data_IF_343696616963
#
_entry.id   IF_343696616963
#
_cell.length_a   1.000
_cell.length_b   1.000
_cell.length_c   1.000
_cell.angle_alpha   90.00
_cell.angle_beta   90.00
_cell.angle_gamma   90.00
#
_symmetry.space_group_name_H-M   'P 1'
#
loop_
_entity.id
_entity.type
_entity.pdbx_description
1 polymer ?
#
# COMPACT_ATOMS: atom_id res chain seq x y z
N UNK A 1 8.86 10.33 3.79
CA UNK A 1 8.57 9.78 5.52
C UNK A 1 7.12 10.88 5.68
N UNK A 2 5.99 9.64 6.06
CA UNK A 2 4.80 10.22 6.30
C UNK A 2 4.67 11.86 7.40
N UNK A 3 4.30 13.06 6.97
CA UNK A 3 3.80 13.90 7.97
C UNK A 3 3.00 13.09 9.54
N UNK A 4 4.26 13.23 10.53
CA UNK A 4 3.57 12.31 11.70
C UNK A 4 2.72 13.88 12.10
N UNK A 5 1.84 13.13 12.90
CA UNK A 5 0.59 14.52 13.37
C UNK A 5 0.25 14.22 14.26
N UNK A 6 -0.05 15.12 15.39
CA UNK A 6 -0.76 14.03 16.59
C UNK A 6 -2.16 13.76 16.70
N UNK A 7 -2.84 14.15 15.43
CA UNK A 7 -4.28 13.31 15.45
C UNK A 7 -3.91 11.92 14.67
N UNK A 8 -3.10 11.51 13.70
CA UNK A 8 -2.75 10.36 13.39
C UNK A 8 -1.84 9.05 14.48
N UNK A 9 -1.21 10.09 15.71
CA UNK A 9 -0.97 9.24 16.72
C UNK A 9 -1.49 8.89 17.55
N UNK A 10 -2.94 9.56 18.12
CA UNK A 10 -3.76 9.56 18.31
C UNK A 10 -4.21 7.97 19.09
N UNK A 11 -4.76 7.07 18.33
CA UNK A 11 -4.94 5.58 18.30
C UNK A 11 -3.79 5.35 18.81
N UNK A 12 -2.49 5.45 18.62
CA UNK A 12 -1.40 4.66 19.22
C UNK A 12 -0.99 5.19 21.07
N UNK A 13 -1.64 6.59 20.88
CA UNK A 13 -1.44 7.07 22.52
C UNK A 13 -1.97 5.94 23.76
N UNK A 14 -1.36 5.19 24.31
CA UNK A 14 -2.10 4.33 25.22
C UNK A 14 -2.18 5.47 26.92
N UNK A 15 -1.18 5.69 27.06
CA UNK A 15 -1.76 6.61 28.47
C UNK A 15 -0.37 8.11 28.08
N UNK A 16 -0.94 9.07 28.51
CA UNK A 16 -0.04 10.30 28.85
C UNK A 16 -0.22 10.61 30.30
N UNK A 17 0.72 11.44 30.45
CA UNK A 17 1.60 11.95 31.84
C UNK A 17 1.88 13.44 31.94
N UNK A 18 1.88 14.31 32.37
CA UNK A 18 2.36 15.39 32.06
C UNK A 18 2.99 15.80 34.01
N UNK A 19 4.00 16.18 33.40
CA UNK A 19 4.66 16.58 34.97
C UNK A 19 6.03 18.01 34.88
N UNK A 20 5.21 18.98 34.99
CA UNK A 20 5.76 19.97 34.90
C UNK A 20 5.87 20.76 33.58
N UNK A 21 7.07 20.92 32.67
CA UNK A 21 6.99 20.91 31.13
C UNK A 21 7.40 19.94 30.37
N UNK A 22 7.55 18.30 31.10
CA UNK A 22 7.88 17.32 30.54
C UNK A 22 6.32 16.61 30.32
N UNK A 23 5.89 15.94 29.02
CA UNK A 23 5.26 15.10 28.84
C UNK A 23 6.21 13.55 28.72
N UNK A 24 5.36 12.67 29.34
CA UNK A 24 5.49 11.46 29.01
C UNK A 24 4.36 10.51 28.44
N UNK A 25 4.61 10.04 27.10
CA UNK A 25 3.93 9.03 26.81
C UNK A 25 3.96 8.04 26.19
N UNK A 26 3.29 7.10 26.26
CA UNK A 26 2.99 5.39 26.60
C UNK A 26 2.22 5.13 25.14
N UNK A 27 3.24 4.73 24.17
CA UNK A 27 2.35 4.46 22.67
C UNK A 27 2.32 2.94 22.60
N UNK A 28 1.18 2.26 22.00
CA UNK A 28 1.23 0.74 22.57
C UNK A 28 0.84 1.00 20.26
N UNK A 29 1.34 -0.01 20.07
CA UNK A 29 1.02 -0.56 18.91
C UNK A 29 -0.10 -1.71 18.70
N UNK A 30 -1.33 -1.01 18.00
CA UNK A 30 -2.34 -1.75 18.17
C UNK A 30 -2.46 -3.51 16.99
N UNK A 31 -1.55 -3.56 16.54
CA UNK A 31 -1.54 -5.04 16.21
C UNK A 31 -0.95 -6.25 16.97
N UNK A 32 0.42 -5.40 17.82
CA UNK A 32 0.80 -6.57 18.61
C UNK A 32 1.06 -6.31 20.00
N UNK A 33 0.27 -4.84 20.49
CA UNK A 33 -0.08 -4.39 21.94
C UNK A 33 1.45 -4.46 22.52
N UNK A 34 2.62 -3.96 21.65
CA UNK A 34 3.98 -3.62 22.16
C UNK A 34 3.64 -1.98 22.67
N UNK A 35 4.75 -1.82 23.55
CA UNK A 35 4.53 -1.03 24.26
C UNK A 35 6.06 -0.31 23.79
N UNK A 36 5.88 1.61 23.69
CA UNK A 36 7.06 2.20 23.50
C UNK A 36 7.13 3.09 24.37
N UNK A 37 7.93 3.47 25.65
CA UNK A 37 7.69 5.12 26.06
C UNK A 37 8.75 6.30 25.35
N UNK A 38 8.56 7.46 25.74
CA UNK A 38 8.79 8.12 24.98
C UNK A 38 8.52 9.81 26.06
N UNK A 39 9.49 10.61 26.01
CA UNK A 39 9.66 11.49 26.95
C UNK A 39 10.11 12.96 25.75
N UNK A 40 9.13 13.97 26.23
CA UNK A 40 9.29 15.17 25.35
C UNK A 40 9.05 16.68 26.24
N UNK A 41 9.85 17.31 25.85
CA UNK A 41 9.00 18.68 26.58
C UNK A 41 8.44 19.66 25.82
N UNK A 42 7.56 20.09 26.64
CA UNK A 42 6.97 21.05 25.68
C UNK A 42 7.27 22.33 25.73
N UNK A 43 7.20 22.95 24.59
CA UNK A 43 7.47 24.47 24.22
C UNK A 43 6.13 25.23 23.52
N UNK A 44 6.28 26.52 24.38
CA UNK A 44 5.21 27.24 23.98
C UNK A 44 4.95 27.98 22.42
N UNK A 45 3.40 27.59 22.25
CA UNK A 45 3.61 27.67 20.53
C UNK A 45 3.08 29.21 20.06
N UNK A 46 3.81 29.31 18.93
CA UNK A 46 2.75 30.53 18.03
C UNK A 46 2.41 30.74 16.66
N UNK A 47 1.33 29.69 16.54
CA UNK A 47 0.21 30.16 15.44
C UNK A 47 -0.33 28.62 14.67
N UNK A 48 -1.71 28.87 14.59
CA UNK A 48 -2.48 28.49 13.46
C UNK A 48 -3.10 27.26 12.57
N UNK A 49 -3.23 26.87 13.39
CA UNK A 49 -3.78 25.36 12.78
C UNK A 49 -5.47 25.14 11.47
N UNK A 50 -5.80 24.41 10.46
CA UNK A 50 -6.83 24.41 10.00
C UNK A 50 -7.21 23.55 9.90
N UNK A 51 -8.66 22.90 9.23
CA UNK A 51 -9.57 21.93 9.72
C UNK A 51 -10.09 21.33 8.65
N UNK A 52 -10.02 20.24 7.94
CA UNK A 52 -10.77 19.57 6.91
C UNK A 52 -11.38 18.11 7.41
N UNK A 53 -12.80 17.93 6.87
CA UNK A 53 -13.66 16.78 6.85
C UNK A 53 -13.59 15.73 6.41
N UNK A 54 -14.25 14.66 6.79
CA UNK A 54 -14.18 13.07 5.93
C UNK A 54 -15.98 12.52 5.61
N UNK A 55 -16.38 12.17 5.06
CA UNK A 55 -17.60 11.38 4.41
C UNK A 55 -17.06 10.26 3.07
N UNK A 56 -17.73 9.25 2.70
CA UNK A 56 -18.47 7.96 3.29
C UNK A 56 -17.91 6.87 1.96
N UNK A 57 -18.79 5.90 2.15
CA UNK A 57 -18.28 4.80 1.60
C UNK A 57 -19.80 4.29 0.53
N UNK A 58 -19.09 3.21 -0.62
CA UNK A 58 -19.59 1.84 -0.89
C UNK A 58 -19.26 1.31 -2.20
N UNK A 59 -19.00 -0.42 -1.99
CA UNK A 59 -18.98 -0.70 -3.55
C UNK A 59 -17.63 -1.72 -3.30
N UNK A 60 -18.11 -3.20 -3.28
CA UNK A 60 -17.58 -4.62 -2.89
C UNK A 60 -16.35 -5.50 -3.77
N UNK A 61 -17.16 -5.18 -5.21
CA UNK A 61 -16.62 -5.95 -6.27
C UNK A 61 -15.52 -5.29 -6.89
N UNK A 62 -15.82 -3.87 -6.83
CA UNK A 62 -14.93 -2.89 -7.34
C UNK A 62 -13.98 -2.24 -6.50
N UNK A 63 -14.34 -3.09 -5.18
CA UNK A 63 -13.30 -2.88 -3.79
C UNK A 63 -11.77 -3.37 -4.44
N UNK A 64 -12.04 -5.23 -5.18
CA UNK A 64 -11.08 -5.92 -5.23
C UNK A 64 -9.46 -5.16 -5.99
N UNK A 65 -10.45 -4.65 -6.98
CA UNK A 65 -9.69 -3.66 -8.20
C UNK A 65 -8.94 -2.23 -7.65
N UNK A 66 -10.12 -1.67 -7.14
CA UNK A 66 -9.71 -0.49 -5.90
C UNK A 66 -8.50 -0.70 -4.88
N UNK A 67 -8.19 -1.82 -3.70
CA UNK A 67 -7.40 -2.51 -3.17
C UNK A 67 -6.37 -2.54 -3.67
N UNK A 68 -6.39 -2.94 -4.88
CA UNK A 68 -5.09 -3.10 -5.83
C UNK A 68 -4.52 -1.83 -6.18
N UNK A 69 -5.30 -1.07 -6.58
CA UNK A 69 -5.29 0.18 -7.61
C UNK A 69 -4.33 1.33 -6.21
N UNK A 70 -4.92 1.07 -5.31
CA UNK A 70 -4.26 2.09 -3.60
C UNK A 70 -2.89 1.89 -4.03
N UNK A 71 -2.50 0.65 -4.03
CA UNK A 71 -1.36 -0.31 -4.08
C UNK A 71 -0.07 0.17 -5.16
N UNK A 72 -0.69 0.07 -5.92
CA UNK A 72 -0.12 0.41 -7.08
C UNK A 72 0.15 2.36 -7.74
N UNK A 73 -0.49 2.79 -6.72
CA UNK A 73 -0.65 4.32 -6.74
C UNK A 73 0.66 4.67 -6.12
N UNK A 74 1.09 4.07 -4.64
CA UNK A 74 2.07 4.34 -4.04
C UNK A 74 3.69 3.59 -4.80
N UNK A 75 3.57 3.07 -5.72
CA UNK A 75 4.42 2.55 -6.74
C UNK A 75 4.68 3.22 -7.26
N UNK A 76 4.16 4.10 -8.19
CA UNK A 76 4.09 4.47 -9.60
C UNK A 76 4.73 5.92 -10.05
N UNK A 77 5.01 6.63 -8.20
CA UNK A 77 5.30 8.13 -8.02
C UNK A 77 4.19 9.33 -8.05
N UNK A 78 3.29 9.35 -6.91
CA UNK A 78 2.69 10.14 -7.19
C UNK A 78 3.13 10.96 -5.28
N UNK A 79 3.71 12.59 -6.00
CA UNK A 79 4.12 13.29 -4.22
C UNK A 79 4.91 12.28 -3.41
N UNK A 80 6.35 12.83 -2.96
CA UNK A 80 6.74 13.20 -1.70
C UNK A 80 7.19 14.26 -2.16
N UNK A 81 6.96 15.72 -2.04
CA UNK A 81 7.44 16.63 -2.57
C UNK A 81 8.95 16.99 -1.22
N UNK A 82 9.99 16.90 -2.00
CA UNK A 82 10.86 17.65 -1.86
C UNK A 82 10.61 19.44 -1.06
N UNK A 83 11.37 20.11 -0.08
CA UNK A 83 11.85 21.17 -0.08
C UNK A 83 13.13 21.08 1.34
N UNK A 84 14.12 21.42 0.98
CA UNK A 84 15.36 21.57 1.68
C UNK A 84 15.59 23.00 1.97
N UNK A 85 15.68 23.25 3.81
CA UNK A 85 16.35 23.94 4.33
C UNK A 85 16.61 25.61 4.56
N UNK A 86 16.71 26.48 5.13
CA UNK A 86 17.40 27.54 5.71
C UNK A 86 17.25 27.59 7.16
N UNK A 87 18.48 27.82 7.67
CA UNK A 87 18.97 27.97 9.25
C UNK A 87 19.00 29.62 9.72
N UNK A 88 18.80 29.20 11.10
CA UNK A 88 19.53 30.96 12.06
C UNK A 88 18.65 31.38 12.27
N UNK A 89 17.80 31.89 13.11
CA UNK A 89 18.77 33.30 14.17
C UNK A 89 17.72 33.32 15.66
N UNK A 90 18.26 33.27 16.79
CA UNK A 90 18.43 33.94 17.72
C UNK A 90 17.00 34.85 18.07
N UNK A 91 16.49 34.34 19.20
CA UNK A 91 15.76 35.69 20.00
C UNK A 91 15.46 34.42 21.34
N UNK A 92 15.93 35.15 22.73
CA UNK A 92 15.66 34.80 23.78
C UNK A 92 14.53 36.02 24.39
N UNK A 93 13.84 35.17 24.99
CA UNK A 93 12.88 35.92 26.09
C UNK A 93 12.75 34.90 27.39
N UNK A 94 13.11 35.72 28.40
CA UNK A 94 12.99 34.99 29.92
C UNK A 94 11.44 34.58 29.97
N UNK A 95 11.43 33.81 31.06
CA UNK A 95 10.39 33.40 31.55
C UNK A 95 9.28 33.81 31.86
N UNK A 96 7.96 33.57 31.89
CA UNK A 96 7.31 33.88 32.31
C UNK A 96 6.14 32.33 32.78
N UNK A 97 5.62 32.38 33.93
CA UNK A 97 4.78 31.13 34.11
C UNK A 97 3.10 31.14 32.84
N UNK A 98 4.18 30.32 31.79
CA UNK A 98 2.97 29.96 30.75
C UNK A 98 2.12 28.86 31.16
N UNK A 99 0.69 29.48 30.86
CA UNK A 99 -0.60 28.57 31.07
C UNK A 99 0.38 27.06 30.28
N UNK A 100 0.36 26.18 30.18
CA UNK A 100 0.64 24.95 29.11
C UNK A 100 -0.41 24.89 28.43
N UNK A 101 -0.43 25.49 27.32
CA UNK A 101 -1.85 25.13 25.47
C UNK A 101 -1.52 23.79 25.30
N UNK A 102 -2.78 23.52 24.67
CA UNK A 102 -3.11 22.22 24.60
C UNK A 102 -2.13 21.83 23.07
N UNK A 103 -2.11 23.13 22.60
CA UNK A 103 -1.12 22.63 21.21
C UNK A 103 0.59 22.27 21.58
N UNK A 104 0.86 23.30 22.97
CA UNK A 104 1.98 22.85 23.41
C UNK A 104 2.37 21.28 23.52
N UNK A 105 1.28 20.87 24.13
CA UNK A 105 1.27 19.32 24.48
C UNK A 105 0.83 18.18 23.34
N UNK A 106 0.02 18.44 22.54
CA UNK A 106 -0.13 17.94 21.33
C UNK A 106 1.74 18.00 20.35
N UNK A 107 2.33 19.12 20.48
CA UNK A 107 3.84 18.92 19.97
C UNK A 107 4.39 18.17 20.36
N UNK A 108 4.49 18.47 21.95
CA UNK A 108 5.51 17.40 22.95
C UNK A 108 5.20 15.74 22.33
N UNK A 109 3.97 15.56 22.42
CA UNK A 109 3.53 14.08 22.29
C UNK A 109 4.12 13.93 20.26
N UNK A 110 4.15 14.51 19.97
CA UNK A 110 4.71 14.21 18.32
C UNK A 110 6.07 14.27 18.47
N UNK A 111 6.99 15.31 19.13
CA UNK A 111 8.15 15.28 19.48
C UNK A 111 8.62 14.03 19.79
N UNK A 112 8.33 13.26 21.02
CA UNK A 112 7.96 12.20 22.05
C UNK A 112 8.00 10.69 20.78
N UNK A 113 6.50 11.47 19.94
CA UNK A 113 6.72 9.84 18.56
C UNK A 113 8.06 9.96 18.26
N UNK A 114 8.56 11.41 17.66
CA UNK A 114 9.94 11.03 16.81
C UNK A 114 10.81 10.20 17.10
N UNK A 115 11.29 10.47 19.00
CA UNK A 115 11.92 9.43 19.43
C UNK A 115 11.85 8.27 18.86
N UNK A 116 10.91 7.69 18.86
CA UNK A 116 10.91 6.52 18.86
C UNK A 116 10.35 5.84 17.11
N UNK A 117 10.20 6.92 16.53
CA UNK A 117 9.40 6.96 14.86
C UNK A 117 10.00 5.54 14.28
N UNK A 118 11.20 5.31 14.46
CA UNK A 118 12.27 4.38 13.69
C UNK A 118 11.90 2.70 14.18
N UNK A 119 10.70 2.80 15.45
CA UNK A 119 10.25 1.32 15.76
C UNK A 119 8.81 1.35 15.31
N UNK A 120 8.72 1.87 14.26
CA UNK A 120 6.90 2.05 13.90
C UNK A 120 6.96 2.65 12.12
N UNK A 121 6.16 1.41 11.80
CA UNK A 121 5.58 1.81 10.13
C UNK A 121 4.09 2.52 10.03
N UNK A 122 3.82 3.41 9.35
CA UNK A 122 2.56 3.74 9.34
C UNK A 122 1.71 2.80 8.23
N UNK A 123 0.69 2.64 8.87
CA UNK A 123 -0.43 1.67 8.58
C UNK A 123 -1.90 2.49 7.76
N UNK A 124 -1.77 2.56 6.33
CA UNK A 124 -3.10 3.34 5.67
C UNK A 124 -4.08 2.57 5.94
N UNK A 125 -3.93 1.19 6.49
CA UNK A 125 -4.89 0.49 6.33
C UNK A 125 -5.83 0.62 8.24
N UNK A 126 -5.15 0.46 9.28
CA UNK A 126 -5.27 0.79 10.52
C UNK A 126 -5.33 2.63 10.86
N UNK A 127 -4.76 3.02 9.81
CA UNK A 127 -5.01 4.88 10.11
C UNK A 127 -3.75 4.63 11.04
N UNK A 128 -3.31 4.52 12.01
CA UNK A 128 -2.09 3.89 12.68
C UNK A 128 -0.65 3.36 12.45
N UNK A 129 0.51 4.04 13.58
CA UNK A 129 1.44 3.47 13.59
C UNK A 129 1.42 1.78 13.53
N UNK A 130 2.01 0.80 13.72
CA UNK A 130 2.16 -0.21 13.61
C UNK A 130 4.04 -0.39 14.15
N UNK A 131 4.31 -1.53 14.46
CA UNK A 131 5.73 -2.21 14.72
C UNK A 131 6.47 -2.07 13.46
N UNK A 132 7.15 -1.57 13.26
CA UNK A 132 7.87 -1.75 12.48
C UNK A 132 8.54 -3.24 11.71
N UNK A 133 9.07 -3.77 12.67
CA UNK A 133 9.47 -5.05 12.46
C UNK A 133 8.47 -6.35 11.89
N UNK A 134 6.82 -6.01 13.18
CA UNK A 134 5.71 -6.70 12.63
C UNK A 134 5.65 -5.97 11.26
N UNK A 135 5.19 -5.24 10.98
CA UNK A 135 5.13 -4.47 9.49
C UNK A 135 5.79 -5.16 8.70
N UNK A 136 6.98 -5.51 8.48
CA UNK A 136 7.79 -6.03 7.71
C UNK A 136 7.22 -7.98 7.85
N UNK A 137 7.20 -8.28 8.54
CA UNK A 137 6.61 -10.02 8.76
C UNK A 137 5.04 -9.65 8.13
N UNK A 138 3.92 -8.81 8.64
CA UNK A 138 3.26 -9.08 7.83
C UNK A 138 2.45 -8.35 6.59
N UNK A 139 3.98 -7.87 5.89
CA UNK A 139 3.87 -7.85 4.55
C UNK A 139 3.67 -9.02 3.36
N UNK A 140 2.96 -8.93 2.57
CA UNK A 140 3.24 -10.17 1.90
C UNK A 140 4.23 -10.26 0.86
N UNK A 141 4.91 -11.03 0.46
CA UNK A 141 6.16 -11.36 -0.52
C UNK A 141 5.89 -10.32 -1.35
N UNK A 142 4.51 -10.40 -2.22
CA UNK A 142 4.33 -9.47 -3.21
C UNK A 142 4.84 -8.15 -2.89
N UNK A 143 4.13 -7.01 -1.73
CA UNK A 143 4.37 -5.55 -1.30
C UNK A 143 5.84 -5.94 -0.89
N UNK A 144 6.63 -6.83 -0.62
CA UNK A 144 8.43 -7.11 -0.24
C UNK A 144 8.91 -6.25 -1.86
N UNK A 145 8.31 -7.46 -2.56
CA UNK A 145 9.17 -7.59 -3.97
C UNK A 145 8.83 -6.16 -4.67
N UNK A 146 7.72 -5.89 -4.38
CA UNK A 146 7.88 -4.67 -4.88
C UNK A 146 7.87 -3.21 -4.62
N UNK A 147 8.53 -3.05 -3.00
CA UNK A 147 8.79 -2.03 -2.35
C UNK A 147 10.27 -2.41 -2.50
N UNK A 148 11.04 -3.42 -2.97
CA UNK A 148 12.64 -3.72 -3.05
C UNK A 148 12.99 -3.57 -4.22
N UNK A 149 12.02 -3.68 -5.56
CA UNK A 149 12.38 -3.19 -6.91
C UNK A 149 10.77 -2.01 -7.33
N UNK A 150 10.86 -0.95 -7.08
CA UNK A 150 9.64 -0.30 -7.95
C UNK A 150 9.82 -0.24 -9.44
N UNK A 151 8.86 -0.10 -9.71
CA UNK A 151 9.20 0.07 -11.21
C UNK A 151 8.98 1.65 -11.57
N UNK A 152 9.88 2.61 -10.78
CA UNK A 152 10.21 3.87 -11.54
C UNK A 152 10.66 4.65 -12.60
N UNK A 153 11.18 3.62 -13.64
CA UNK A 153 11.38 4.24 -14.98
C UNK A 153 10.29 4.50 -15.94
N UNK A 154 10.77 5.76 -16.80
CA UNK A 154 9.27 5.87 -17.75
C UNK A 154 9.11 4.75 -18.74
N UNK A 155 10.34 4.04 -19.26
CA UNK A 155 10.32 3.42 -19.89
C UNK A 155 9.60 2.09 -19.68
N UNK A 156 10.08 1.75 -18.50
CA UNK A 156 9.11 0.07 -17.66
C UNK A 156 8.02 0.31 -17.35
N UNK A 157 7.88 2.11 -17.20
CA UNK A 157 6.48 2.37 -16.67
C UNK A 157 5.24 2.01 -17.83
N UNK A 158 5.93 2.81 -18.93
CA UNK A 158 5.10 2.43 -20.51
C UNK A 158 5.14 0.85 -20.91
N UNK A 159 6.36 0.29 -20.83
CA UNK A 159 6.28 -1.14 -20.92
C UNK A 159 5.15 -2.28 -20.15
N UNK A 160 5.18 -2.19 -18.63
CA UNK A 160 4.14 -2.51 -17.88
C UNK A 160 3.04 -2.39 -18.06
N UNK A 161 2.49 -0.93 -18.80
CA UNK A 161 1.43 -0.46 -19.00
C UNK A 161 0.54 -1.29 -20.32
N UNK A 162 1.64 -1.50 -21.45
CA UNK A 162 1.17 -2.04 -22.47
C UNK A 162 1.04 -3.35 -22.20
N UNK A 163 1.84 -4.30 -21.30
CA UNK A 163 1.73 -5.84 -20.92
C UNK A 163 -0.01 -5.73 -20.05
N UNK A 164 0.12 -4.82 -19.21
CA UNK A 164 -1.51 -4.86 -18.63
C UNK A 164 -2.66 -4.57 -19.54
N UNK A 165 -2.42 -3.89 -20.76
CA UNK A 165 -3.25 -3.83 -21.61
C UNK A 165 -3.59 -4.83 -22.38
N UNK A 166 -2.13 -5.81 -23.08
CA UNK A 166 -2.30 -7.18 -23.71
C UNK A 166 -2.89 -7.86 -22.84
N UNK A 167 -2.95 -7.71 -21.63
CA UNK A 167 -3.66 -8.85 -20.86
C UNK A 167 -5.11 -8.76 -20.81
N UNK A 168 -5.11 -7.44 -20.87
CA UNK A 168 -6.69 -7.15 -20.49
C UNK A 168 -7.32 -7.12 -22.25
N UNK A 169 -6.86 -7.16 -23.33
CA UNK A 169 -7.67 -7.62 -24.24
C UNK A 169 -7.66 -9.30 -25.12
N UNK A 170 -6.85 -9.69 -24.03
CA UNK A 170 -6.80 -10.76 -24.50
C UNK A 170 -7.70 -11.89 -25.18
N UNK A 171 -8.88 -11.52 -24.62
CA UNK A 171 -10.16 -12.29 -24.57
C UNK A 171 -11.06 -11.27 -25.86
N UNK A 172 -10.40 -10.47 -26.07
CA UNK A 172 -10.68 -9.42 -27.27
C UNK A 172 -11.87 -8.09 -26.53
N UNK A 173 -12.37 -8.17 -25.05
CA UNK A 173 -13.60 -7.45 -25.07
C UNK A 173 -12.77 -6.92 -23.89
N UNK A 174 -12.90 -5.57 -23.24
CA UNK A 174 -12.63 -4.65 -22.29
C UNK A 174 -13.65 -4.31 -21.84
N UNK A 175 -14.26 -5.49 -20.67
CA UNK A 175 -15.05 -4.68 -19.71
C UNK A 175 -14.93 -3.44 -19.07
N UNK A 176 -16.14 -2.48 -18.60
CA UNK A 176 -16.05 -1.00 -17.92
C UNK A 176 -15.18 -1.72 -16.42
N UNK A 177 -14.86 -2.68 -15.79
CA UNK A 177 -14.41 -3.01 -14.58
C UNK A 177 -12.49 -3.22 -14.94
N UNK A 178 -12.61 -4.20 -16.21
CA UNK A 178 -11.29 -3.98 -16.63
C UNK A 178 -10.58 -2.18 -16.98
N UNK A 179 -11.40 -1.56 -17.26
CA UNK A 179 -11.30 -0.05 -17.62
C UNK A 179 -10.86 0.03 -16.60
N UNK A 180 -11.50 0.19 -15.50
CA UNK A 180 -11.58 1.16 -14.64
C UNK A 180 -10.49 0.98 -13.21
N UNK A 181 -10.06 -0.24 -14.02
CA UNK A 181 -8.59 -0.74 -12.64
C UNK A 181 -7.63 -0.36 -13.83
N UNK A 182 -7.57 -0.56 -15.06
CA UNK A 182 -6.59 -0.10 -15.76
C UNK A 182 -6.10 1.26 -15.65
N UNK A 183 -7.14 2.40 -15.56
CA UNK A 183 -7.37 3.77 -15.72
C UNK A 183 -7.02 3.83 -14.03
N UNK A 184 -7.34 3.48 -13.33
CA UNK A 184 -7.09 3.68 -11.56
C UNK A 184 -5.47 3.11 -11.56
N UNK A 185 -4.80 2.47 -12.32
CA UNK A 185 -3.00 2.07 -12.21
C UNK A 185 -2.15 2.68 -13.08
N UNK A 186 -2.92 3.75 -14.30
CA UNK A 186 -2.58 4.57 -14.80
C UNK A 186 -2.60 6.48 -14.72
N UNK A 187 -1.68 6.46 -13.38
CA UNK A 187 -1.64 7.94 -13.24
C UNK A 187 -1.58 9.18 -14.20
N UNK A 188 -2.38 10.12 -14.50
CA UNK A 188 -2.74 10.89 -15.73
C UNK A 188 -1.57 11.63 -15.91
N UNK A 189 -0.53 11.64 -15.89
CA UNK A 189 0.06 12.30 -16.56
C UNK A 189 1.09 12.07 -17.69
N UNK A 190 1.80 10.96 -17.61
CA UNK A 190 3.21 10.44 -18.51
C UNK A 190 2.71 8.95 -19.40
N UNK A 191 1.17 8.97 -18.97
CA UNK A 191 0.97 7.63 -19.50
C UNK A 191 -0.46 7.52 -20.50
N UNK A 192 -0.35 7.01 -21.93
CA UNK A 192 -1.60 7.00 -22.69
C UNK A 192 -2.51 5.97 -22.28
N UNK A 193 -3.66 6.30 -23.06
CA UNK A 193 -5.14 6.23 -22.15
C UNK A 193 -5.13 4.43 -23.00
N UNK A 194 -6.10 3.56 -22.31
CA UNK A 194 -6.25 1.75 -22.91
C UNK A 194 -6.12 2.16 -24.35
N UNK A 195 -7.01 2.83 -24.68
CA UNK A 195 -7.52 3.11 -25.87
C UNK A 195 -6.56 3.21 -27.19
N UNK A 196 -5.29 3.91 -26.24
CA UNK A 196 -3.95 4.42 -27.21
C UNK A 196 -2.77 3.45 -27.32
N UNK A 197 -2.95 2.81 -25.89
CA UNK A 197 -2.16 1.32 -25.82
C UNK A 197 -2.20 0.51 -26.73
N UNK A 198 -3.27 0.14 -26.77
CA UNK A 198 -3.80 -1.07 -27.16
C UNK A 198 -3.72 -0.98 -29.06
N UNK A 199 -3.65 0.64 -29.43
CA UNK A 199 -3.17 1.15 -30.92
C UNK A 199 -1.88 1.03 -31.16
N UNK A 200 -0.58 0.87 -30.21
CA UNK A 200 0.47 0.79 -30.42
C UNK A 200 0.79 -0.45 -30.82
N UNK A 201 0.02 -1.51 -30.72
CA UNK A 201 0.02 -2.87 -30.79
C UNK A 201 1.19 -3.23 -29.82
N UNK A 202 1.34 -5.14 -30.34
CA UNK A 202 1.86 -5.89 -29.40
C UNK A 202 3.13 -5.47 -28.64
N UNK A 203 3.59 -5.61 -27.88
CA UNK A 203 5.21 -6.20 -27.05
C UNK A 203 5.90 -6.68 -27.91
N UNK A 204 7.12 -6.43 -28.04
CA UNK A 204 8.38 -7.05 -29.08
C UNK A 204 8.61 -7.96 -27.69
N UNK A 205 9.86 -8.71 -28.34
CA UNK A 205 10.79 -9.67 -27.47
C UNK A 205 12.08 -8.18 -27.17
N UNK A 206 12.49 -7.81 -27.61
CA UNK A 206 13.53 -6.76 -27.69
C UNK A 206 12.79 -5.65 -26.92
N UNK A 207 11.70 -5.39 -26.82
CA UNK A 207 11.27 -4.24 -25.55
C UNK A 207 10.93 -4.55 -24.25
N UNK A 208 10.69 -5.68 -23.94
CA UNK A 208 10.68 -6.34 -22.95
C UNK A 208 12.88 -6.24 -22.58
N UNK A 209 13.36 -6.94 -23.32
CA UNK A 209 14.71 -7.22 -22.91
C UNK A 209 15.13 -6.03 -22.73
N UNK A 210 14.82 -4.63 -22.97
CA UNK A 210 15.07 -3.36 -22.89
C UNK A 210 15.00 -2.81 -21.23
N UNK A 211 14.01 -3.72 -20.72
CA UNK A 211 13.57 -3.33 -19.35
C UNK A 211 15.09 -3.32 -18.10
N UNK A 212 15.23 -2.65 -17.00
CA UNK A 212 15.65 -3.01 -16.30
C UNK A 212 15.74 -4.36 -15.37
N UNK A 213 16.69 -5.34 -15.59
CA UNK A 213 16.74 -6.36 -14.66
C UNK A 213 15.95 -6.59 -13.16
N UNK A 214 15.75 -5.60 -12.65
CA UNK A 214 15.17 -5.13 -10.97
C UNK A 214 13.87 -5.35 -11.07
N UNK A 215 13.26 -4.67 -12.31
CA UNK A 215 12.04 -4.24 -12.36
C UNK A 215 11.26 -5.52 -12.59
N UNK A 216 11.94 -6.35 -13.80
CA UNK A 216 10.91 -7.21 -14.33
C UNK A 216 10.19 -7.65 -13.60
N UNK A 217 10.21 -8.38 -12.48
CA UNK A 217 10.14 -9.30 -11.78
C UNK A 217 8.19 -8.64 -10.74
N UNK A 218 8.48 -7.51 -10.80
CA UNK A 218 7.49 -6.54 -10.41
C UNK A 218 6.49 -6.19 -11.13
N UNK A 219 7.02 -6.03 -12.67
CA UNK A 219 5.74 -5.85 -14.15
C UNK A 219 5.37 -7.38 -14.28
N UNK A 220 6.06 -7.96 -14.06
CA UNK A 220 5.43 -9.66 -14.28
C UNK A 220 4.73 -10.14 -13.43
N UNK A 221 4.26 -9.53 -12.24
CA UNK A 221 3.61 -9.52 -10.80
C UNK A 221 2.48 -9.06 -10.56
N UNK A 222 2.54 -7.60 -11.47
CA UNK A 222 1.18 -6.78 -11.74
C UNK A 222 0.69 -7.81 -13.02
N UNK A 223 0.96 -8.19 -13.92
CA UNK A 223 0.21 -8.49 -15.08
C UNK A 223 -0.12 -10.03 -14.74
N UNK A 224 0.34 -10.95 -14.21
CA UNK A 224 -0.15 -11.97 -13.20
C UNK A 224 -1.65 -11.52 -12.50
N UNK A 225 -1.62 -10.48 -11.70
CA UNK A 225 -2.34 -9.94 -10.56
C UNK A 225 -3.83 -9.56 -11.02
N UNK A 226 -3.49 -9.03 -12.40
CA UNK A 226 -4.78 -8.43 -13.27
C UNK A 226 -4.86 -9.56 -14.00
N UNK A 227 -4.35 -10.46 -14.47
CA UNK A 227 -5.16 -11.43 -15.12
C UNK A 227 -5.86 -12.53 -14.55
N UNK A 228 -5.69 -12.54 -12.83
CA UNK A 228 -6.43 -13.50 -11.96
C UNK A 228 -7.08 -12.64 -10.99
N UNK A 229 -7.94 -11.21 -11.87
CA UNK A 229 -8.81 -10.61 -11.23
C UNK A 229 -10.32 -10.94 -11.56
N UNK A 230 -10.83 -11.41 -12.57
CA UNK A 230 -11.43 -12.19 -13.22
C UNK A 230 -12.05 -14.27 -12.53
N UNK A 231 -10.90 -14.12 -11.84
CA UNK A 231 -10.79 -15.44 -11.24
C UNK A 231 -10.78 -16.66 -12.58
N UNK A 232 -10.48 -16.17 -13.56
CA UNK A 232 -10.35 -17.36 -14.71
C UNK A 232 -9.31 -16.93 -15.54
N UNK A 233 -7.71 -17.60 -15.54
CA UNK A 233 -6.91 -17.36 -16.09
C UNK A 233 -6.68 -18.63 -17.54
N UNK A 234 -7.55 -17.99 -18.94
CA UNK A 234 -7.92 -18.33 -19.76
C UNK A 234 -6.52 -18.84 -21.01
N UNK A 235 -6.57 -19.62 -21.44
CA UNK A 235 -5.27 -19.66 -22.69
C UNK A 235 -4.55 -18.79 -23.30
N UNK A 236 -5.74 -17.81 -23.76
CA UNK A 236 -5.34 -16.44 -24.46
C UNK A 236 -4.18 -15.88 -23.59
N UNK A 237 -4.82 -15.40 -21.99
CA UNK A 237 -4.00 -14.78 -21.11
C UNK A 237 -2.66 -15.76 -21.07
N UNK A 238 -2.73 -16.79 -20.36
CA UNK A 238 -1.67 -17.97 -20.12
C UNK A 238 -0.60 -17.31 -21.19
N UNK A 239 -1.03 -17.61 -22.54
CA UNK A 239 0.02 -17.55 -23.74
C UNK A 239 0.86 -16.29 -23.79
N UNK A 240 -0.14 -15.11 -23.39
CA UNK A 240 0.37 -13.61 -23.57
C UNK A 240 1.09 -13.36 -22.25
N UNK A 241 1.00 -14.12 -21.02
CA UNK A 241 2.00 -14.28 -19.84
C UNK A 241 3.45 -14.97 -19.68
N UNK A 242 3.21 -16.06 -20.56
CA UNK A 242 4.36 -16.96 -20.69
C UNK A 242 5.21 -16.36 -22.09
N UNK A 243 4.77 -15.36 -22.82
CA UNK A 243 5.00 -14.51 -24.09
C UNK A 243 6.07 -13.10 -23.02
N UNK A 244 5.72 -12.67 -22.39
CA UNK A 244 6.22 -11.65 -21.35
C UNK A 244 7.01 -12.68 -20.28
N UNK A 245 7.46 -13.36 -19.42
CA UNK A 245 7.56 -14.05 -19.17
C UNK A 245 9.49 -14.27 -19.81
N UNK A 246 9.31 -15.33 -21.20
CA UNK A 246 10.33 -14.97 -21.88
C UNK A 246 11.16 -14.02 -22.45
N UNK A 247 10.35 -12.84 -22.55
CA UNK A 247 10.78 -11.86 -22.98
C UNK A 247 11.41 -11.33 -22.18
N UNK A 248 10.98 -11.22 -21.49
CA UNK A 248 11.73 -10.87 -19.81
C UNK A 248 13.11 -11.05 -19.16
N UNK A 249 13.11 -12.71 -19.93
CA UNK A 249 14.32 -13.45 -19.65
C UNK A 249 13.82 -13.55 -17.82
N UNK A 250 12.59 -13.93 -17.80
CA UNK A 250 12.57 -14.69 -16.21
C UNK A 250 12.59 -16.45 -16.36
N UNK A 251 13.39 -16.56 -15.78
CA UNK A 251 13.35 -18.45 -15.51
C UNK A 251 12.33 -19.14 -14.90
N UNK A 252 11.79 -19.84 -14.99
CA UNK A 252 10.43 -20.75 -15.08
C UNK A 252 10.28 -21.17 -13.73
N UNK A 253 11.17 -21.09 -12.68
CA UNK A 253 10.96 -21.36 -11.10
C UNK A 253 10.88 -20.29 -10.51
N UNK A 254 11.28 -18.96 -11.18
CA UNK A 254 11.10 -17.73 -10.15
C UNK A 254 9.43 -16.87 -11.12
N UNK A 255 9.70 -17.68 -12.39
CA UNK A 255 7.89 -16.93 -13.14
C UNK A 255 6.43 -18.29 -12.21
N UNK A 256 7.08 -19.37 -11.85
CA UNK A 256 6.23 -19.79 -10.69
C UNK A 256 5.86 -19.13 -9.49
N UNK A 257 7.23 -18.94 -8.76
CA UNK A 257 7.43 -17.87 -7.40
C UNK A 257 6.56 -16.85 -7.66
N UNK A 258 6.63 -15.94 -8.91
CA UNK A 258 6.11 -14.53 -9.03
C UNK A 258 4.59 -14.95 -9.17
N UNK A 259 4.10 -15.94 -10.24
CA UNK A 259 2.77 -16.08 -10.06
C UNK A 259 1.94 -16.56 -9.04
N UNK A 260 2.61 -17.32 -8.24
CA UNK A 260 2.42 -17.64 -6.56
C UNK A 260 2.14 -16.63 -5.56
N UNK A 261 3.10 -15.33 -6.20
CA UNK A 261 2.79 -14.03 -5.24
C UNK A 261 1.48 -12.85 -5.48
N UNK A 262 1.51 -13.03 -6.85
CA UNK A 262 0.36 -12.68 -7.46
C UNK A 262 -0.55 -12.93 -6.76
N UNK A 263 -1.24 -14.43 -7.14
CA UNK A 263 -2.32 -15.43 -6.68
C UNK A 263 -2.30 -14.52 -5.39
N UNK A 264 -1.64 -14.92 -4.27
CA UNK A 264 -1.83 -14.42 -3.05
C UNK A 264 -2.24 -12.75 -2.58
N UNK A 265 -1.19 -12.34 -3.35
CA UNK A 265 -1.96 -11.05 -3.09
C UNK A 265 -3.27 -10.47 -3.70
N UNK A 266 -4.07 -11.39 -4.70
CA UNK A 266 -5.32 -11.21 -5.39
C UNK A 266 -5.94 -11.41 -4.16
N UNK A 267 -6.07 -12.54 -3.61
CA UNK A 267 -6.99 -13.45 -2.62
C UNK A 267 -7.08 -12.35 -1.14
N UNK A 268 -5.34 -11.88 -0.73
CA UNK A 268 -5.63 -10.81 0.14
C UNK A 268 -6.23 -9.19 -0.09
N UNK A 269 -6.43 -8.99 -1.61
CA UNK A 269 -6.94 -7.83 -1.37
C UNK A 269 -8.69 -7.80 -1.18
N UNK A 270 -8.92 -9.22 -1.70
CA UNK A 270 -10.46 -9.39 -1.26
C UNK A 270 -10.88 -9.41 -0.42
N UNK A 271 -9.90 -10.09 0.68
CA UNK A 271 -9.87 -10.27 1.97
C UNK A 271 -10.05 -8.85 2.92
N UNK A 272 -9.32 -8.38 2.10
CA UNK A 272 -8.95 -6.95 3.10
C UNK A 272 -10.56 -6.12 2.74
N UNK A 273 -10.96 -6.26 1.37
CA UNK A 273 -12.47 -5.65 1.19
C UNK A 273 -13.52 -6.38 1.88
N UNK A 274 -13.50 -6.88 2.06
CA UNK A 274 -15.15 -7.93 2.34
C UNK A 274 -14.88 -7.70 4.22
N UNK A 275 -13.66 -7.20 4.48
CA UNK A 275 -13.44 -6.77 5.95
C UNK A 275 -13.39 -5.29 6.17
N UNK A 276 -13.88 -4.52 4.94
CA UNK A 276 -14.18 -3.17 5.07
C UNK A 276 -15.40 -2.36 6.14
N UNK A 277 -15.90 -3.20 6.41
CA UNK A 277 -16.86 -3.37 8.08
C UNK A 277 -16.48 -3.94 9.09
N UNK A 278 -15.37 -4.47 9.08
CA UNK A 278 -14.61 -5.21 10.05
C UNK A 278 -15.23 -7.10 10.28
N UNK A 279 -16.21 -6.91 9.45
CA UNK A 279 -16.61 -9.01 9.70
C UNK A 279 -16.56 -8.89 7.99
N UNK A 280 -16.86 -10.41 8.43
CA UNK A 280 -16.23 -11.79 7.39
C UNK A 280 -17.51 -12.49 6.80
N UNK A 281 -18.98 -12.39 6.54
CA UNK A 281 -19.88 -13.28 6.15
C UNK A 281 -19.48 -14.54 5.85
N UNK A 282 -20.68 -15.61 5.69
CA UNK A 282 -19.80 -16.47 4.93
C UNK A 282 -20.13 -16.54 3.63
N UNK A 283 -21.13 -15.52 3.28
CA UNK A 283 -21.15 -15.48 1.23
C UNK A 283 -19.83 -15.15 0.95
N UNK A 284 -19.46 -13.75 1.68
CA UNK A 284 -17.83 -13.40 1.43
C UNK A 284 -16.97 -14.58 1.67
N UNK A 285 -16.86 -14.84 2.79
CA UNK A 285 -16.19 -16.14 2.79
C UNK A 285 -16.29 -16.88 1.89
N UNK A 286 -17.36 -17.73 1.40
CA UNK A 286 -17.79 -18.65 0.09
C UNK A 286 -17.08 -18.35 -1.10
N UNK A 287 -17.15 -16.90 -1.71
CA UNK A 287 -17.01 -16.73 -2.63
C UNK A 287 -15.10 -15.78 -2.48
N UNK A 288 -14.53 -16.12 -1.58
CA UNK A 288 -12.77 -15.94 -1.28
C UNK A 288 -12.03 -17.26 -1.36
N UNK A 289 -13.34 -18.36 -1.13
CA UNK A 289 -12.74 -19.79 -1.06
C UNK A 289 -12.47 -20.08 -2.88
N UNK A 290 -13.98 -19.92 -3.09
CA UNK A 290 -14.01 -20.02 -4.02
C UNK A 290 -13.02 -19.44 -5.64
N UNK A 291 -12.75 -18.35 -5.15
CA UNK A 291 -11.49 -17.60 -5.73
C UNK A 291 -10.35 -18.01 -5.77
N UNK A 292 -9.98 -18.18 -4.65
CA UNK A 292 -8.81 -18.80 -4.25
C UNK A 292 -8.68 -20.10 -4.79
N UNK A 293 -9.75 -20.86 -4.71
CA UNK A 293 -9.62 -22.39 -5.58
C UNK A 293 -9.18 -22.41 -6.93
N UNK A 294 -9.77 -21.31 -7.35
CA UNK A 294 -10.19 -21.10 -9.00
C UNK A 294 -8.54 -20.63 -9.79
N UNK A 295 -7.58 -19.80 -8.81
CA UNK A 295 -6.67 -18.80 -9.06
C UNK A 295 -5.63 -20.48 -8.52
N UNK A 296 -5.55 -21.50 -7.64
CA UNK A 296 -4.60 -22.00 -7.18
C UNK A 296 -4.12 -22.02 -5.63
N UNK A 297 -4.58 -21.26 -4.96
CA UNK A 297 -4.45 -20.95 -3.68
C UNK A 297 -5.36 -21.79 -2.83
N UNK A 298 -4.53 -22.32 -1.65
CA UNK A 298 -5.09 -23.88 -1.44
C UNK A 298 -5.98 -22.67 0.16
N UNK A 299 -6.77 -23.75 0.73
CA UNK A 299 -7.91 -23.37 2.04
C UNK A 299 -6.87 -22.61 2.92
N UNK A 300 -5.44 -23.87 3.57
CA UNK A 300 -4.59 -23.54 4.32
C UNK A 300 -3.74 -22.19 4.09
N UNK A 301 -3.71 -21.70 3.39
CA UNK A 301 -3.18 -20.18 2.76
C UNK A 301 -4.19 -19.35 2.89
N UNK A 302 -5.31 -19.35 2.58
CA UNK A 302 -6.29 -18.56 2.73
C UNK A 302 -6.80 -17.91 3.65
N UNK A 303 -7.01 -19.39 4.80
CA UNK A 303 -7.06 -19.55 6.30
C UNK A 303 -5.87 -18.75 7.27
N UNK A 304 -4.66 -18.91 6.90
CA UNK A 304 -3.24 -17.87 6.80
C UNK A 304 -3.60 -16.35 6.97
N UNK A 305 -3.58 -16.26 5.77
CA UNK A 305 -4.19 -15.35 5.00
C UNK A 305 -5.18 -14.29 5.91
N UNK A 306 -6.03 -15.01 5.65
CA UNK A 306 -7.28 -14.17 6.80
C UNK A 306 -7.03 -13.75 8.05
N UNK A 307 -5.74 -15.05 8.92
CA UNK A 307 -5.65 -14.39 9.92
C UNK A 307 -4.39 -12.91 9.98
N UNK A 308 -3.83 -13.06 9.01
CA UNK A 308 -2.52 -11.95 8.39
C UNK A 308 -3.66 -10.75 7.92
N UNK A 309 -4.84 -10.72 7.51
CA UNK A 309 -5.44 -10.18 7.46
C UNK A 309 -6.09 -8.42 8.51
N UNK A 310 -6.71 -9.69 9.53
CA UNK A 310 -7.17 -9.46 10.43
C UNK A 310 -6.38 -8.77 11.38
N UNK A 311 -5.05 -9.14 11.90
CA UNK A 311 -4.22 -8.59 12.45
C UNK A 311 -3.66 -7.38 12.19
N UNK A 312 -3.42 -7.26 10.21
CA UNK A 312 -3.34 -5.77 10.45
C UNK A 312 -4.87 -4.86 10.04
N UNK A 313 -5.91 -5.42 10.42
CA UNK A 313 -7.02 -4.64 10.79
C UNK A 313 -7.26 -4.31 12.15
N UNK A 314 -6.31 -5.30 13.31
CA UNK A 314 -6.69 -5.16 14.42
C UNK A 314 -8.07 -5.71 14.70
N UNK A 315 -8.73 -6.40 13.90
CA UNK A 315 -9.43 -7.11 14.25
C UNK A 315 -9.22 -8.54 15.09
N UNK A 316 -9.83 -9.18 15.95
CA UNK A 316 -9.98 -9.92 16.45
C UNK A 316 -10.71 -11.24 16.88
#
# INVERSE_FOLDING_TARGET
MSDITYERLKNNIAEESVNGAQVTVTFRCPATERIHHAIATMRPDTGVGAQVTRQAKNELLHSARRGLRNLLRGVLGGSTGSVAGSAAASAVPRAGSVTLDRTARERAVVEAFESVAAEFAWSDEQQAYIDAEEAHVLMSDFDKQLRAHPITGHWERSVTARMLAEVVMADGVIDDDEREFFEGFMTSKDTQSLDDLVKTGALSKLELGETKPDARASMMMLAYSMAMTDEKLDAAEQAILAKFAKGLGIALDREEQIRHWACVKVVETMLNECYADGKLDGAERGRIETLAANIGVNEALVAKLDVNVRKRKGIR
#
